data_IF_594185561301
#
_entry.id   IF_594185561301
#
_cell.length_a   1.000
_cell.length_b   1.000
_cell.length_c   1.000
_cell.angle_alpha   90.00
_cell.angle_beta   90.00
_cell.angle_gamma   90.00
#
_symmetry.space_group_name_H-M   'P 1'
#
loop_
_entity.id
_entity.type
_entity.pdbx_description
1 polymer ?
#
# COMPACT_ATOMS: atom_id res chain seq x y z
N UNK A 1 -15.87 -4.73 21.86
CA UNK A 1 -14.38 -4.16 22.18
C UNK A 1 -13.79 -4.76 21.37
N UNK A 2 -12.82 -4.65 20.29
CA UNK A 2 -11.92 -5.28 19.73
C UNK A 2 -10.81 -4.70 20.50
N UNK A 3 -10.11 -6.17 21.38
CA UNK A 3 -8.94 -5.64 22.14
C UNK A 3 -7.64 -5.09 21.09
N UNK A 4 -7.37 -4.04 21.18
CA UNK A 4 -6.36 -3.20 20.46
C UNK A 4 -4.81 -4.01 21.49
N UNK A 5 -3.98 -4.25 20.07
CA UNK A 5 -2.59 -4.49 20.52
C UNK A 5 -1.87 -2.71 21.57
N UNK A 6 -0.86 -2.99 21.82
CA UNK A 6 0.26 -1.89 22.41
C UNK A 6 0.97 -1.02 20.69
N UNK A 7 0.67 -1.91 20.03
CA UNK A 7 1.28 -1.65 18.31
C UNK A 7 0.21 -0.55 17.49
N UNK A 8 -1.00 -0.92 17.92
CA UNK A 8 -2.06 -0.02 17.20
C UNK A 8 -1.93 1.09 16.49
N UNK A 9 -1.48 2.14 18.03
CA UNK A 9 -1.24 3.52 17.81
C UNK A 9 0.05 3.56 16.89
N UNK A 10 1.11 2.98 16.95
CA UNK A 10 2.46 3.07 16.09
C UNK A 10 2.03 2.79 14.54
N UNK A 11 1.65 1.26 14.34
CA UNK A 11 0.53 1.13 13.24
C UNK A 11 0.29 2.10 12.43
N UNK A 12 -1.23 2.50 13.20
CA UNK A 12 -1.71 3.82 12.75
C UNK A 12 -1.05 4.96 12.14
N UNK A 13 0.28 5.75 13.06
CA UNK A 13 0.64 6.74 12.66
C UNK A 13 1.77 6.20 11.80
N UNK A 14 2.36 5.72 11.59
CA UNK A 14 3.15 4.64 10.46
C UNK A 14 2.41 4.82 9.05
N UNK A 15 1.24 4.45 8.81
CA UNK A 15 0.33 4.24 7.68
C UNK A 15 -0.16 5.53 7.27
N UNK A 16 -0.43 6.23 8.14
CA UNK A 16 -0.92 7.60 7.85
C UNK A 16 -0.01 8.71 7.64
N UNK A 17 1.22 8.48 7.80
CA UNK A 17 2.52 9.04 7.54
C UNK A 17 2.91 8.66 6.13
N UNK A 18 2.93 7.26 5.94
CA UNK A 18 3.19 7.05 4.20
C UNK A 18 2.05 7.47 3.46
N UNK A 19 0.78 7.20 3.89
CA UNK A 19 -0.37 8.10 3.29
C UNK A 19 -0.28 9.59 2.89
N UNK A 20 0.09 10.11 3.98
CA UNK A 20 0.58 12.09 3.96
C UNK A 20 1.84 12.01 2.49
N UNK A 21 2.51 11.09 2.94
CA UNK A 21 3.77 10.80 1.60
C UNK A 21 3.43 10.82 -0.08
N UNK A 22 2.54 9.92 0.39
CA UNK A 22 1.72 9.91 -1.47
C UNK A 22 0.87 10.86 -1.62
N UNK A 23 0.08 11.44 -1.04
CA UNK A 23 -0.68 12.57 -1.04
C UNK A 23 0.05 13.22 -1.45
N UNK A 24 0.80 14.08 -0.88
CA UNK A 24 2.01 15.25 -1.12
C UNK A 24 2.56 14.98 -2.69
N UNK A 25 3.28 13.84 -2.89
CA UNK A 25 4.40 13.13 -3.97
C UNK A 25 4.09 12.66 -5.01
N UNK A 26 2.89 11.85 -4.76
CA UNK A 26 2.09 11.32 -6.06
C UNK A 26 0.45 11.30 -6.30
N UNK A 27 -0.11 11.27 -6.00
CA UNK A 27 -1.48 11.32 -6.40
C UNK A 27 -1.96 12.84 -6.01
N UNK A 28 -1.98 13.44 -5.10
CA UNK A 28 -2.33 15.34 -5.03
C UNK A 28 -1.49 15.99 -6.11
N UNK A 29 -0.54 15.63 -5.96
CA UNK A 29 0.45 16.39 -7.45
C UNK A 29 -0.40 16.67 -9.03
N UNK A 30 -1.62 15.54 -9.12
CA UNK A 30 -1.92 15.82 -10.33
C UNK A 30 -3.24 16.37 -10.07
N UNK A 31 -3.13 17.29 -8.81
CA UNK A 31 -4.42 18.20 -8.97
C UNK A 31 -3.79 19.82 -9.37
N UNK A 32 -2.65 19.74 -9.63
CA UNK A 32 -1.78 20.70 -10.09
C UNK A 32 -2.29 20.68 -11.83
N UNK A 33 -2.53 19.47 -12.42
CA UNK A 33 -2.81 19.74 -14.30
C UNK A 33 -3.79 21.05 -14.33
N UNK A 34 -5.03 21.36 -13.98
CA UNK A 34 -5.81 22.25 -14.12
C UNK A 34 -5.14 23.68 -13.64
N UNK A 35 -3.87 23.82 -13.48
CA UNK A 35 -3.13 24.98 -13.14
C UNK A 35 -2.67 25.79 -14.29
N UNK A 36 -2.59 25.08 -15.18
CA UNK A 36 -1.83 25.46 -16.48
C UNK A 36 0.34 25.23 -16.41
N UNK A 37 0.53 25.17 -15.10
CA UNK A 37 2.20 24.88 -14.63
C UNK A 37 2.42 23.74 -15.24
N UNK A 38 1.74 22.76 -16.07
CA UNK A 38 2.27 21.30 -16.22
C UNK A 38 2.81 20.61 -14.37
N UNK A 39 3.05 19.21 -14.57
CA UNK A 39 3.14 18.63 -13.90
C UNK A 39 3.77 17.35 -14.12
N UNK A 40 5.12 16.92 -13.06
CA UNK A 40 6.20 15.94 -12.79
C UNK A 40 5.82 15.08 -11.51
N UNK A 41 6.07 13.99 -11.92
CA UNK A 41 5.70 13.28 -11.07
C UNK A 41 6.25 11.70 -11.17
N UNK A 42 6.80 10.91 -10.23
CA UNK A 42 7.73 10.09 -9.91
C UNK A 42 7.47 8.66 -8.92
N UNK A 43 7.33 8.17 -9.32
CA UNK A 43 6.80 6.48 -8.82
C UNK A 43 7.98 5.81 -8.15
N UNK A 44 7.47 4.85 -6.87
CA UNK A 44 9.01 4.29 -6.42
C UNK A 44 9.84 3.36 -7.34
N UNK A 45 9.31 3.11 -8.62
CA UNK A 45 10.51 2.58 -9.29
C UNK A 45 10.97 3.44 -10.26
N UNK A 46 10.83 4.71 -10.10
CA UNK A 46 11.60 5.44 -10.90
C UNK A 46 10.74 5.67 -11.79
N UNK A 47 9.64 5.30 -12.91
CA UNK A 47 8.76 5.60 -13.51
C UNK A 47 8.56 7.46 -13.56
N UNK A 48 8.86 7.65 -14.55
CA UNK A 48 8.30 9.50 -14.09
C UNK A 48 7.47 9.52 -15.33
N UNK A 49 6.57 10.12 -15.09
CA UNK A 49 5.47 11.07 -15.96
C UNK A 49 5.52 12.71 -15.74
N UNK A 50 6.23 13.21 -17.01
CA UNK A 50 5.43 14.69 -17.49
C UNK A 50 4.47 15.07 -18.19
N UNK A 51 4.05 16.67 -18.09
CA UNK A 51 3.06 16.67 -18.73
C UNK A 51 3.50 18.22 -18.68
N UNK A 52 3.31 18.69 -19.46
CA UNK A 52 3.14 20.78 -19.66
C UNK A 52 2.02 20.62 -19.77
N UNK A 53 2.22 22.09 -19.35
CA UNK A 53 0.90 23.29 -19.05
C UNK A 53 0.05 23.17 -20.22
N UNK A 54 0.47 23.14 -21.36
CA UNK A 54 -1.13 23.17 -22.60
C UNK A 54 -1.33 21.07 -22.36
N UNK A 55 -0.77 20.60 -21.86
CA UNK A 55 -1.32 19.50 -22.35
C UNK A 55 -2.87 19.39 -21.23
N UNK A 56 -3.74 18.40 -21.79
CA UNK A 56 -5.18 18.25 -21.34
C UNK A 56 -5.18 16.74 -21.11
N UNK A 57 -6.40 16.51 -19.72
CA UNK A 57 -6.57 15.46 -19.20
C UNK A 57 -7.01 14.59 -19.97
N UNK A 58 -6.69 13.96 -21.02
CA UNK A 58 -7.53 13.12 -21.88
C UNK A 58 -6.76 12.13 -22.48
N UNK A 59 -7.27 11.35 -23.23
CA UNK A 59 -6.28 9.75 -23.52
C UNK A 59 -5.25 9.39 -22.78
N UNK A 60 -3.79 9.79 -23.15
CA UNK A 60 -2.99 9.13 -22.76
C UNK A 60 -2.63 9.62 -21.80
N UNK A 61 -3.13 10.83 -20.94
CA UNK A 61 -2.34 11.27 -19.29
C UNK A 61 -3.51 10.42 -18.57
N UNK A 62 -4.77 10.11 -18.85
CA UNK A 62 -6.12 9.28 -17.90
C UNK A 62 -5.45 8.07 -18.34
N UNK A 63 -5.18 7.54 -19.31
CA UNK A 63 -4.55 6.23 -19.12
C UNK A 63 -3.35 5.89 -18.30
N UNK A 64 -2.09 6.55 -18.11
CA UNK A 64 -1.09 6.46 -17.36
C UNK A 64 -1.90 6.74 -15.99
N UNK A 65 -3.18 7.76 -15.63
CA UNK A 65 -3.18 8.11 -14.27
C UNK A 65 -4.25 6.60 -13.49
N UNK A 66 -5.06 5.77 -14.80
CA UNK A 66 -5.62 5.00 -13.97
C UNK A 66 -4.87 3.07 -14.68
N UNK A 67 -3.93 3.44 -15.17
CA UNK A 67 -3.01 2.48 -15.78
C UNK A 67 -2.05 1.92 -15.12
N UNK A 68 -2.30 1.79 -13.84
CA UNK A 68 -1.22 1.55 -12.57
C UNK A 68 -0.44 2.28 -12.33
N UNK A 69 -0.33 3.00 -12.35
CA UNK A 69 0.98 3.90 -12.26
C UNK A 69 1.11 4.05 -10.90
N UNK A 70 0.00 4.61 -9.66
CA UNK A 70 0.56 4.43 -8.59
C UNK A 70 0.70 3.04 -7.98
N UNK A 71 0.44 1.69 -8.38
CA UNK A 71 -0.09 0.81 -7.69
C UNK A 71 1.11 0.63 -7.19
N UNK A 72 2.70 0.36 -7.85
CA UNK A 72 3.58 0.41 -7.14
C UNK A 72 4.14 0.80 -5.58
N UNK A 73 3.99 1.68 -5.77
CA UNK A 73 3.91 2.93 -4.37
C UNK A 73 2.37 2.41 -3.21
N UNK A 74 2.27 1.73 -3.64
CA UNK A 74 0.88 1.10 -2.76
C UNK A 74 1.06 0.01 -2.56
N UNK A 75 2.19 -0.92 -2.79
CA UNK A 75 2.23 -2.02 -2.69
C UNK A 75 3.46 -1.93 -1.91
N UNK A 76 4.37 -1.00 -2.33
CA UNK A 76 5.67 -0.99 -0.99
C UNK A 76 5.43 -0.35 0.21
N UNK A 77 4.16 0.41 0.29
CA UNK A 77 3.48 1.05 1.84
C UNK A 77 2.98 -1.35 2.52
N UNK A 78 2.52 -1.97 1.51
CA UNK A 78 1.93 -2.33 2.73
C UNK A 78 3.36 -3.77 2.52
N UNK A 79 3.52 -3.86 2.06
CA UNK A 79 5.43 -4.65 2.33
C UNK A 79 5.95 -4.09 3.16
N UNK A 80 6.49 -2.84 3.53
CA UNK A 80 6.97 -2.44 4.35
C UNK A 80 6.43 -2.28 5.42
N UNK A 81 5.06 -2.22 5.85
CA UNK A 81 4.02 -2.33 6.93
C UNK A 81 4.11 -3.96 7.49
N UNK A 82 3.83 -4.61 6.22
CA UNK A 82 3.98 -6.05 7.25
C UNK A 82 5.33 -6.76 7.70
N UNK A 83 6.49 -6.28 6.92
CA UNK A 83 8.35 -6.51 7.39
C UNK A 83 8.07 -6.06 8.71
N UNK A 84 7.54 -5.04 8.83
CA UNK A 84 7.88 -4.23 10.15
C UNK A 84 7.15 -5.19 11.09
N UNK A 85 5.82 -5.53 10.78
CA UNK A 85 4.97 -6.32 11.76
C UNK A 85 5.25 -7.39 11.78
N UNK A 86 5.94 -8.27 11.30
CA UNK A 86 7.41 -9.07 11.24
C UNK A 86 8.35 -9.27 12.30
N UNK A 87 8.55 -8.30 12.50
CA UNK A 87 9.79 -7.65 13.04
C UNK A 87 9.12 -7.97 14.37
N UNK A 88 8.56 -7.01 14.44
CA UNK A 88 7.44 -6.74 16.27
C UNK A 88 6.78 -7.87 16.60
N UNK A 89 6.52 -9.15 15.83
CA UNK A 89 6.06 -10.43 16.15
C UNK A 89 7.53 -11.28 16.63
N UNK A 90 8.67 -10.91 16.39
CA UNK A 90 9.37 -11.30 16.31
C UNK A 90 9.98 -11.09 18.18
N UNK A 91 9.85 -10.15 18.47
CA UNK A 91 9.89 -9.64 20.05
C UNK A 91 8.48 -10.02 21.02
N UNK A 92 7.73 -10.19 20.26
CA UNK A 92 6.42 -10.16 20.66
C UNK A 92 5.66 -11.13 19.96
N UNK A 93 6.17 -12.66 20.47
CA UNK A 93 5.56 -13.77 19.29
C UNK A 93 3.81 -14.45 19.89
N UNK A 94 3.43 -14.34 21.44
CA UNK A 94 2.65 -14.19 22.15
C UNK A 94 1.09 -13.36 21.32
N UNK A 95 2.08 -12.07 20.98
CA UNK A 95 0.85 -11.02 19.83
C UNK A 95 0.87 -11.55 18.37
N UNK A 96 1.79 -12.25 17.67
CA UNK A 96 1.73 -11.92 16.74
C UNK A 96 0.76 -12.15 15.86
N UNK A 97 -0.56 -12.97 16.19
CA UNK A 97 -1.40 -13.06 15.42
C UNK A 97 -2.36 -11.90 15.22
N UNK A 98 -2.37 -11.31 16.80
CA UNK A 98 -3.59 -10.10 16.55
C UNK A 98 -2.92 -8.96 16.27
N UNK A 99 -1.49 -8.97 15.99
CA UNK A 99 -1.05 -7.52 15.77
C UNK A 99 -0.79 -7.50 14.24
N UNK A 100 -0.44 -8.67 13.51
CA UNK A 100 -0.83 -9.06 12.11
C UNK A 100 -2.48 -8.69 11.52
N UNK A 101 -3.28 -9.41 12.46
CA UNK A 101 -4.61 -9.01 12.37
C UNK A 101 -4.62 -7.36 11.98
N UNK A 102 -4.74 -6.24 12.92
CA UNK A 102 -4.51 -5.58 13.37
C UNK A 102 -3.90 -4.52 12.10
N UNK A 103 -2.76 -5.01 11.68
CA UNK A 103 -1.68 -4.22 10.38
C UNK A 103 -2.59 -4.13 9.22
N UNK A 104 -3.28 -5.89 8.86
CA UNK A 104 -4.26 -6.08 7.56
C UNK A 104 -5.36 -5.16 7.77
N UNK A 105 -5.89 -5.16 8.32
CA UNK A 105 -7.38 -4.04 8.88
C UNK A 105 -7.00 -2.38 8.77
N UNK A 106 -5.53 -1.71 9.49
CA UNK A 106 -5.52 -0.97 9.13
C UNK A 106 -5.00 -0.53 6.85
N UNK A 107 -4.54 -1.81 6.61
CA UNK A 107 -4.08 -1.49 5.56
C UNK A 107 -5.15 -1.75 4.65
N UNK A 108 -6.00 -2.26 4.91
CA UNK A 108 -7.81 -2.22 3.93
C UNK A 108 -8.31 -0.88 4.05
N UNK A 109 -8.26 -0.19 5.16
CA UNK A 109 -8.65 0.97 5.39
C UNK A 109 -7.84 1.89 4.56
N UNK A 110 -6.70 1.97 4.44
CA UNK A 110 -5.78 2.55 3.61
C UNK A 110 -5.83 2.31 2.44
N UNK A 111 -6.02 1.07 1.90
CA UNK A 111 -6.57 0.72 0.21
C UNK A 111 -7.64 1.67 -0.04
N UNK A 112 -9.24 1.58 0.90
CA UNK A 112 -9.53 2.64 0.69
C UNK A 112 -9.48 3.91 0.45
N UNK A 113 -8.82 4.20 1.48
CA UNK A 113 -8.08 5.97 1.50
C UNK A 113 -7.39 6.22 0.75
N UNK A 114 -7.15 5.88 0.02
CA UNK A 114 -5.99 6.14 -1.15
C UNK A 114 -6.24 5.59 -2.81
N UNK A 115 -7.95 5.10 -2.71
CA UNK A 115 -8.52 4.83 -4.37
C UNK A 115 -9.11 5.79 -4.52
N UNK A 116 -10.28 6.07 -2.79
CA UNK A 116 -11.21 7.01 -2.96
C UNK A 116 -9.89 8.53 -3.38
N UNK A 117 -9.31 8.71 -2.65
CA UNK A 117 -8.36 10.10 -3.25
C UNK A 117 -8.05 10.19 -4.61
N UNK A 118 -7.47 9.20 -5.23
CA UNK A 118 -6.79 8.97 -6.38
C UNK A 118 -8.30 8.99 -7.85
N UNK A 119 -9.40 8.60 -7.00
CA UNK A 119 -11.30 8.98 -7.52
C UNK A 119 -11.46 10.60 -7.88
N UNK A 120 -11.50 11.14 -6.64
CA UNK A 120 -11.23 12.22 -6.08
C UNK A 120 -10.19 13.20 -6.86
N UNK A 121 -9.22 13.31 -6.90
CA UNK A 121 -8.48 13.94 -7.76
C UNK A 121 -8.74 14.03 -9.28
N UNK A 122 -8.76 12.39 -10.19
CA UNK A 122 -9.48 12.39 -11.22
C UNK A 122 -11.12 13.22 -11.49
N UNK A 123 -11.68 13.26 -10.22
CA UNK A 123 -13.15 13.77 -10.47
C UNK A 123 -12.76 15.28 -11.10
N UNK A 124 -11.77 15.93 -9.92
CA UNK A 124 -11.78 16.96 -9.67
C UNK A 124 -11.30 17.91 -11.41
N UNK A 125 -9.88 16.74 -11.42
CA UNK A 125 -8.75 17.63 -13.13
C UNK A 125 -10.26 17.23 -14.13
N UNK A 126 -11.05 16.40 -14.06
CA UNK A 126 -12.27 16.19 -15.34
C UNK A 126 -13.46 17.38 -14.91
N UNK A 127 -13.70 17.71 -14.13
CA UNK A 127 -14.50 18.46 -13.41
C UNK A 127 -14.05 20.44 -13.53
N UNK A 128 -12.52 20.38 -14.15
CA UNK A 128 -11.70 21.59 -13.93
C UNK A 128 -12.01 22.25 -12.73
N UNK A 129 -12.01 21.83 -11.98
CA UNK A 129 -12.02 22.38 -10.17
C UNK A 129 -13.49 21.96 -9.18
N UNK A 130 -14.56 21.90 -10.09
CA UNK A 130 -16.12 22.02 -9.86
C UNK A 130 -16.18 20.79 -9.79
N UNK A 131 -16.13 19.81 -8.19
CA UNK A 131 -16.84 18.41 -8.31
C UNK A 131 -18.37 17.69 -8.69
N UNK A 132 -19.09 18.90 -8.90
CA UNK A 132 -20.25 18.89 -9.58
C UNK A 132 -20.48 18.46 -11.38
N UNK A 133 -19.78 19.00 -11.98
CA UNK A 133 -19.66 18.69 -12.84
C UNK A 133 -19.09 17.38 -13.58
N UNK A 134 -18.71 16.86 -12.71
CA UNK A 134 -18.68 14.85 -13.12
C UNK A 134 -18.67 14.04 -12.15
N UNK A 135 -18.98 12.89 -12.42
CA UNK A 135 -19.12 11.85 -11.83
C UNK A 135 -17.84 10.83 -11.01
N UNK A 136 -18.02 10.81 -9.93
CA UNK A 136 -16.68 10.07 -9.54
C UNK A 136 -16.65 8.98 -10.00
N UNK A 137 -15.65 8.08 -10.14
CA UNK A 137 -15.53 6.93 -10.32
C UNK A 137 -15.99 5.95 -9.91
N UNK A 138 -16.31 4.61 -9.79
CA UNK A 138 -16.08 3.67 -8.69
C UNK A 138 -15.00 3.11 -8.96
N UNK A 139 -14.08 2.87 -7.52
CA UNK A 139 -12.67 2.09 -7.56
C UNK A 139 -13.20 1.35 -6.57
N UNK A 140 -14.47 0.21 -6.27
CA UNK A 140 -14.42 -1.08 -5.66
C UNK A 140 -13.82 -1.95 -6.15
N UNK A 141 -13.41 -2.21 -7.15
CA UNK A 141 -12.59 -3.37 -8.02
C UNK A 141 -11.34 -2.90 -7.84
N UNK A 142 -10.70 -1.98 -7.80
CA UNK A 142 -9.14 -1.56 -7.62
C UNK A 142 -9.23 -2.18 -5.87
N UNK A 143 -10.05 -1.16 -4.85
CA UNK A 143 -10.00 -1.43 -3.59
C UNK A 143 -10.19 -3.07 -3.56
N UNK A 144 -10.83 -3.67 -4.18
CA UNK A 144 -10.72 -5.23 -3.69
C UNK A 144 -9.44 -5.67 -4.23
N UNK A 145 -8.93 -5.65 -5.49
CA UNK A 145 -7.84 -6.01 -5.63
C UNK A 145 -6.72 -5.98 -5.02
N UNK A 146 -6.40 -4.64 -4.47
CA UNK A 146 -5.64 -4.30 -3.28
C UNK A 146 -5.34 -5.36 -2.05
N UNK A 147 -6.74 -5.00 -1.73
CA UNK A 147 -6.92 -6.22 -0.30
C UNK A 147 -6.52 -7.25 -0.49
N UNK A 148 -7.16 -8.06 -1.90
CA UNK A 148 -6.77 -9.45 -2.46
C UNK A 148 -4.89 -9.62 -2.16
N UNK A 149 -4.22 -8.48 -2.75
CA UNK A 149 -2.82 -8.58 -2.26
C UNK A 149 -2.45 -8.16 -0.96
N UNK A 150 -2.91 -7.43 0.08
CA UNK A 150 -2.57 -7.34 1.61
C UNK A 150 -2.69 -8.60 1.83
N UNK A 151 -4.16 -9.47 1.64
CA UNK A 151 -4.38 -10.96 2.50
C UNK A 151 -3.20 -11.81 1.91
N UNK A 152 -2.60 -11.54 0.95
CA UNK A 152 -1.55 -13.04 0.24
C UNK A 152 -0.36 -12.18 0.90
N UNK A 153 0.11 -11.14 1.18
CA UNK A 153 1.65 -10.85 2.17
C UNK A 153 0.97 -11.35 3.63
N UNK A 154 -0.31 -10.89 3.62
CA UNK A 154 -0.32 -11.05 5.43
C UNK A 154 -0.41 -12.82 5.52
N UNK A 155 -1.35 -13.59 4.84
CA UNK A 155 -1.14 -14.88 4.70
C UNK A 155 1.07 -15.62 4.59
N UNK A 156 1.53 -15.02 3.92
CA UNK A 156 2.93 -14.97 3.78
C UNK A 156 3.79 -14.98 5.22
N UNK A 157 2.93 -13.94 5.47
CA UNK A 157 4.28 -13.10 7.14
C UNK A 157 3.62 -14.22 8.09
N UNK A 158 1.92 -15.20 8.05
CA UNK A 158 1.57 -15.91 9.27
C UNK A 158 2.57 -17.14 8.79
N UNK A 159 2.45 -17.65 7.54
CA UNK A 159 3.08 -18.90 7.62
C UNK A 159 4.84 -18.97 8.33
N UNK A 160 5.52 -17.46 7.97
CA UNK A 160 6.67 -17.27 8.32
C UNK A 160 6.87 -17.14 10.02
N UNK A 161 6.09 -16.38 10.65
CA UNK A 161 5.77 -16.40 11.95
C UNK A 161 5.65 -18.02 12.92
N UNK A 162 4.89 -18.79 12.02
CA UNK A 162 4.50 -20.25 12.47
C UNK A 162 5.77 -20.81 13.39
N UNK A 163 5.85 -20.97 14.16
CA UNK A 163 7.33 -22.23 15.06
C UNK A 163 7.43 -23.42 14.12
N UNK A 164 6.35 -23.75 13.93
CA UNK A 164 6.30 -25.36 13.29
C UNK A 164 7.40 -25.59 11.77
N UNK A 165 6.36 -24.28 10.72
CA UNK A 165 6.82 -24.33 9.18
C UNK A 165 8.37 -23.85 9.35
N UNK A 166 8.86 -22.89 10.66
CA UNK A 166 10.29 -22.45 10.72
C UNK A 166 11.21 -23.55 10.52
N UNK A 167 11.01 -24.83 11.75
CA UNK A 167 11.57 -26.04 11.77
C UNK A 167 11.36 -26.80 10.32
N UNK A 168 11.04 -26.84 9.71
CA UNK A 168 10.48 -27.89 8.32
C UNK A 168 11.46 -27.44 7.24
N UNK A 169 11.51 -26.07 7.43
CA UNK A 169 12.62 -25.30 6.40
C UNK A 169 14.21 -25.49 6.69
N UNK A 170 14.25 -25.03 8.00
CA UNK A 170 15.62 -25.40 8.38
C UNK A 170 16.50 -26.54 8.62
N UNK A 171 15.16 -27.94 8.98
CA UNK A 171 15.49 -29.24 9.04
C UNK A 171 16.85 -29.51 7.55
N UNK A 172 16.06 -29.37 6.55
CA UNK A 172 16.69 -29.81 5.40
C UNK A 172 18.28 -28.94 5.27
N UNK A 173 17.77 -27.55 5.40
CA UNK A 173 19.11 -27.05 5.50
C UNK A 173 20.52 -27.08 6.58
N UNK A 174 20.01 -27.38 7.49
CA UNK A 174 20.63 -27.72 8.77
C UNK A 174 21.44 -29.60 8.51
N UNK A 175 21.28 -30.36 7.85
CA UNK A 175 21.55 -31.47 7.44
C UNK A 175 22.23 -31.60 6.06
N UNK A 176 22.07 -30.39 5.33
CA UNK A 176 22.97 -30.09 3.95
C UNK A 176 24.32 -29.56 4.74
N UNK A 177 23.97 -28.15 5.56
CA UNK A 177 25.46 -27.94 6.50
C UNK A 177 26.15 -28.69 7.21
N UNK A 178 26.10 -30.04 7.66
CA UNK A 178 26.56 -30.76 8.45
C UNK A 178 25.87 -30.94 10.09
N UNK A 179 25.36 -29.61 10.35
CA UNK A 179 25.14 -29.89 11.58
C UNK A 179 24.62 -30.55 12.78
N UNK A 180 25.06 -31.55 13.12
CA UNK A 180 24.48 -32.03 14.01
C UNK A 180 23.42 -31.65 15.23
N UNK A 181 22.16 -32.03 15.05
CA UNK A 181 21.12 -31.78 15.95
C UNK A 181 21.23 -32.79 16.94
N UNK A 182 21.79 -32.33 18.51
CA UNK A 182 22.01 -32.77 19.40
C UNK A 182 20.44 -33.43 19.97
N UNK A 183 20.51 -35.13 20.41
CA UNK A 183 18.78 -35.01 21.07
C UNK A 183 18.42 -34.31 21.58
#
# INVERSE_FOLDING_TARGET
MVNQTPFFPKRTLSIDVAYDRLERELFGRWTLFDSGKGITVTNCEGKKVHFTGDTEYVGAAQEIFWGGFFEPDFKRVITEQIDQTVKDCEIHPELAQAILSETADLLRKFSRRVYERVAEVDQRIRGQGDPNITQRRTVEDRIKALNAEIDVFTEAARKLLNPSLRRQWLHPLLKLAGVRTIP
#
